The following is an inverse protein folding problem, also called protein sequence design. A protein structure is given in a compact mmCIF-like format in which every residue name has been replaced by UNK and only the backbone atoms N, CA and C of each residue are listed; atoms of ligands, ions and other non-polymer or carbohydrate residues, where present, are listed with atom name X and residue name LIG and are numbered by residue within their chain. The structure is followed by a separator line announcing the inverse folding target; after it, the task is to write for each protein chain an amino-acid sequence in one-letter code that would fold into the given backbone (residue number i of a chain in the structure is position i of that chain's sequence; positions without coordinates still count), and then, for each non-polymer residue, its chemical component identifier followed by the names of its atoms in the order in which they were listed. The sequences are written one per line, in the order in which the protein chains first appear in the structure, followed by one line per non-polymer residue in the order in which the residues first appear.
data_IF_173683516309
#
_entry.id   IF_173683516309
#
_cell.length_a   1.000
_cell.length_b   1.000
_cell.length_c   1.000
_cell.angle_alpha   90.00
_cell.angle_beta   90.00
_cell.angle_gamma   90.00
#
_symmetry.space_group_name_H-M   'P 1'
#
loop_
_entity.id
_entity.type
_entity.pdbx_description
1 polymer ?
#
# COMPACT_ATOMS: atom_id res chain seq x y z
N UNK A 1 -13.84 -13.13 -7.88
CA UNK A 1 -12.29 -11.90 -8.75
C UNK A 1 -13.35 -10.50 -8.93
N UNK A 2 -13.49 -9.55 -7.72
CA UNK A 2 -13.73 -8.62 -8.03
C UNK A 2 -12.66 -7.09 -8.42
N UNK A 3 -12.77 -6.22 -8.67
CA UNK A 3 -12.08 -5.07 -8.91
C UNK A 3 -12.43 -4.11 -7.51
N UNK A 4 -10.92 -3.63 -7.09
CA UNK A 4 -11.39 -2.63 -5.59
C UNK A 4 -11.38 -1.48 -6.35
N UNK A 5 -11.91 -0.27 -5.95
CA UNK A 5 -12.34 0.81 -6.18
C UNK A 5 -11.43 1.15 -5.11
N UNK A 6 -9.98 2.08 -5.46
CA UNK A 6 -9.01 3.08 -4.73
C UNK A 6 -9.68 4.48 -4.81
N UNK A 7 -8.94 5.10 -3.18
CA UNK A 7 -9.49 6.09 -3.21
C UNK A 7 -7.97 6.97 -2.82
N UNK A 8 -7.71 7.80 -3.43
CA UNK A 8 -6.81 8.86 -2.69
C UNK A 8 -7.26 8.99 -1.07
N UNK A 9 -6.10 9.65 -0.74
CA UNK A 9 -6.32 10.80 0.49
C UNK A 9 -5.77 11.90 0.07
N UNK A 10 -6.26 13.07 0.45
CA UNK A 10 -5.25 13.99 -0.20
C UNK A 10 -4.41 14.41 1.44
N UNK A 11 -2.79 15.09 0.26
CA UNK A 11 -2.14 15.47 1.74
C UNK A 11 -2.17 16.93 1.27
N UNK A 12 -2.41 17.27 3.18
CA UNK A 12 -2.39 18.65 3.12
C UNK A 12 -3.92 19.37 2.80
N UNK A 13 -5.28 19.03 2.99
CA UNK A 13 -6.48 19.49 2.35
C UNK A 13 -6.45 21.05 3.00
N UNK A 14 -6.42 22.35 2.18
CA UNK A 14 -6.62 23.41 2.56
C UNK A 14 -5.07 24.24 2.40
N UNK A 15 -3.83 23.52 2.13
CA UNK A 15 -2.54 24.13 1.96
C UNK A 15 -2.01 24.42 0.58
N UNK A 16 -2.14 25.42 0.19
CA UNK A 16 -1.67 25.57 -1.47
C UNK A 16 -0.16 25.21 -2.02
N UNK A 17 0.75 25.29 -0.96
CA UNK A 17 2.28 25.22 -1.40
C UNK A 17 2.64 23.84 -1.27
N UNK A 18 1.74 22.88 -0.87
CA UNK A 18 2.61 21.74 -1.01
C UNK A 18 2.18 20.47 -2.12
N UNK A 19 3.28 19.98 -3.00
CA UNK A 19 2.89 19.02 -3.75
C UNK A 19 2.33 18.12 -3.54
N UNK A 20 0.87 17.53 -4.91
CA UNK A 20 -0.07 16.15 -3.96
C UNK A 20 1.04 14.62 -4.66
N UNK A 21 0.75 13.95 -3.50
CA UNK A 21 1.58 12.62 -3.46
C UNK A 21 1.20 12.07 -4.99
N UNK A 22 2.50 11.47 -5.36
CA UNK A 22 2.30 10.56 -6.13
C UNK A 22 1.60 9.27 -6.30
N UNK A 23 0.67 9.30 -7.33
CA UNK A 23 0.12 7.69 -7.21
C UNK A 23 0.82 6.66 -8.36
N UNK A 24 1.52 5.34 -7.39
CA UNK A 24 1.83 4.68 -8.06
C UNK A 24 1.33 3.22 -8.20
N UNK A 25 1.19 2.75 -9.36
CA UNK A 25 0.84 1.43 -9.30
C UNK A 25 1.57 0.43 -8.74
N UNK A 26 2.02 -0.10 -7.64
CA UNK A 26 3.04 -1.53 -7.35
C UNK A 26 2.82 -2.92 -7.38
N UNK A 27 3.77 -3.22 -7.81
CA UNK A 27 4.16 -4.86 -8.09
C UNK A 27 4.00 -5.30 -6.75
N UNK A 28 3.01 -5.64 -5.88
CA UNK A 28 3.22 -6.55 -4.43
C UNK A 28 4.42 -7.61 -4.20
N UNK A 29 4.88 -8.37 -5.07
CA UNK A 29 6.09 -9.26 -4.77
C UNK A 29 7.08 -8.30 -4.76
N UNK A 30 7.37 -7.65 -5.19
CA UNK A 30 9.05 -6.78 -5.48
C UNK A 30 8.23 -5.62 -4.02
N UNK A 31 7.81 -5.48 -3.82
CA UNK A 31 7.21 -4.20 -2.67
C UNK A 31 7.39 -5.12 -1.12
N UNK A 32 6.72 -6.38 -1.39
CA UNK A 32 6.81 -7.32 -0.08
C UNK A 32 8.12 -7.78 0.09
N UNK A 33 8.53 -7.65 -0.81
CA UNK A 33 10.07 -8.25 -0.81
C UNK A 33 11.39 -7.31 -0.27
N UNK A 34 10.84 -5.91 -0.67
CA UNK A 34 11.63 -5.01 -0.12
C UNK A 34 11.34 -5.00 1.40
N UNK A 35 10.03 -4.73 2.06
CA UNK A 35 9.78 -4.98 3.10
C UNK A 35 9.41 -5.81 4.24
N UNK A 36 9.35 -7.00 3.88
CA UNK A 36 10.12 -8.07 4.62
C UNK A 36 11.33 -7.94 5.59
N UNK A 37 12.64 -6.66 4.36
CA UNK A 37 13.75 -6.87 5.59
C UNK A 37 13.18 -5.87 7.00
N UNK A 38 12.42 -5.14 6.94
CA UNK A 38 12.12 -4.00 8.32
C UNK A 38 11.09 -4.55 9.36
N UNK A 39 11.59 -3.72 9.81
CA UNK A 39 11.00 -4.32 11.58
C UNK A 39 9.53 -4.05 11.58
N UNK A 40 8.83 -3.58 10.60
CA UNK A 40 7.61 -3.11 10.77
C UNK A 40 6.65 -3.78 9.66
N UNK A 41 7.20 -5.40 9.34
CA UNK A 41 6.93 -6.35 8.15
C UNK A 41 5.98 -7.04 9.12
N UNK A 42 4.77 -7.26 8.59
CA UNK A 42 3.37 -8.14 9.01
C UNK A 42 3.60 -9.51 8.00
N UNK A 43 3.91 -10.18 8.74
CA UNK A 43 4.28 -11.44 8.13
C UNK A 43 3.20 -12.46 8.15
N UNK A 44 3.07 -13.70 7.05
CA UNK A 44 2.01 -14.21 6.38
C UNK A 44 0.75 -14.66 7.60
N UNK A 45 -0.52 -14.25 7.27
CA UNK A 45 -1.26 -14.29 8.36
C UNK A 45 -1.57 -13.42 9.41
N UNK A 46 -0.82 -12.27 9.28
CA UNK A 46 -1.25 -11.17 10.13
C UNK A 46 -0.21 -11.30 11.44
N UNK A 47 0.52 -12.25 12.02
CA UNK A 47 1.36 -11.94 13.34
C UNK A 47 2.06 -10.31 12.88
N UNK A 48 3.01 -10.09 14.43
CA UNK A 48 3.38 -8.68 14.09
C UNK A 48 2.80 -7.38 13.68
N UNK A 49 1.46 -7.89 12.63
CA UNK A 49 0.66 -6.65 12.46
C UNK A 49 -0.26 -6.11 14.23
N UNK A 50 0.19 -5.73 14.94
CA UNK A 50 -0.91 -4.33 15.98
C UNK A 50 -2.53 -5.72 16.22
N UNK A 51 -2.29 -5.88 17.02
CA UNK A 51 -4.04 -6.17 17.78
C UNK A 51 -4.59 -7.13 16.54
N UNK A 52 -6.31 -6.80 16.61
CA UNK A 52 -7.16 -7.42 15.31
C UNK A 52 -7.01 -6.74 14.34
N UNK A 53 -6.03 -6.07 13.97
CA UNK A 53 -6.51 -4.63 12.88
C UNK A 53 -6.48 -5.64 11.67
N UNK A 54 -5.29 -6.90 11.33
CA UNK A 54 -5.28 -7.65 10.15
C UNK A 54 -6.95 -8.26 10.33
N UNK A 55 -7.00 -8.73 10.99
CA UNK A 55 -8.62 -9.61 10.95
C UNK A 55 -9.94 -8.50 10.70
N UNK A 56 -9.67 -7.31 11.04
CA UNK A 56 -10.37 -6.21 10.59
C UNK A 56 -10.41 -5.92 9.13
N UNK A 57 -9.59 -6.07 8.84
CA UNK A 57 -9.29 -6.20 7.25
C UNK A 57 -10.11 -6.35 6.39
N UNK A 58 -9.39 -7.85 6.93
CA UNK A 58 -11.03 -8.56 5.97
C UNK A 58 -12.39 -8.76 6.42
N UNK A 59 -12.52 -8.67 7.33
CA UNK A 59 -13.92 -8.41 7.69
C UNK A 59 -14.52 -6.87 6.55
N UNK A 60 -13.45 -6.29 6.87
CA UNK A 60 -13.81 -4.70 5.63
C UNK A 60 -14.14 -4.91 4.58
N UNK A 61 -13.66 -6.09 3.93
CA UNK A 61 -13.35 -6.71 2.24
C UNK A 61 -14.43 -7.75 2.15
N UNK A 62 -14.82 -7.77 3.18
CA UNK A 62 -15.89 -9.25 3.04
C UNK A 62 -17.46 -8.40 2.91
N UNK A 63 -17.03 -7.31 2.89
CA UNK A 63 -18.86 -5.99 2.51
C UNK A 63 -18.17 -5.03 1.95
N UNK A 64 -16.98 -4.50 2.03
CA UNK A 64 -16.55 -3.65 1.03
C UNK A 64 -16.11 -3.80 -0.70
N UNK A 65 -15.54 -2.93 -1.40
CA UNK A 65 -15.06 -2.95 -2.54
C UNK A 65 -14.64 -1.76 -2.80
N UNK A 66 -14.51 -0.68 -1.77
CA UNK A 66 -13.54 0.05 -1.67
C UNK A 66 -12.20 0.39 -0.45
N UNK A 67 -11.61 1.19 -0.86
CA UNK A 67 -10.19 1.25 0.35
C UNK A 67 -9.41 2.34 -0.08
N UNK A 68 -9.03 3.20 0.84
CA UNK A 68 -7.53 3.98 1.09
C UNK A 68 -6.34 3.60 0.49
N UNK A 69 -5.93 4.24 -0.55
CA UNK A 69 -4.26 3.97 -1.26
C UNK A 69 -3.69 3.36 0.43
N UNK A 70 -2.77 3.05 0.23
CA UNK A 70 -1.79 2.94 1.07
C UNK A 70 -0.93 3.85 0.86
N UNK A 71 -0.08 4.82 2.06
CA UNK A 71 0.92 5.54 1.93
C UNK A 71 2.05 4.72 2.33
N UNK A 72 3.52 5.49 1.50
CA UNK A 72 4.62 4.68 2.14
C UNK A 72 5.85 5.61 0.80
N UNK A 73 6.80 5.43 2.09
CA UNK A 73 8.03 6.60 1.46
C UNK A 73 9.80 5.41 1.67
N UNK A 74 10.45 5.66 0.90
CA UNK A 74 11.60 5.26 0.84
C UNK A 74 12.44 6.23 1.85
N UNK A 75 13.25 5.61 3.16
CA UNK A 75 14.01 6.23 3.77
C UNK A 75 15.20 5.54 4.08
N UNK A 76 16.30 6.21 4.83
CA UNK A 76 18.11 5.75 4.88
C UNK A 76 17.78 4.34 5.84
N UNK A 77 16.60 4.11 6.46
CA UNK A 77 16.57 2.56 6.84
C UNK A 77 16.05 1.64 5.97
N UNK A 78 15.27 2.31 4.84
CA UNK A 78 14.66 1.30 3.97
C UNK A 78 13.01 1.94 3.76
N UNK A 79 12.40 0.70 2.95
CA UNK A 79 11.11 1.24 2.69
C UNK A 79 10.24 1.22 3.98
N UNK A 80 9.51 2.26 4.26
CA UNK A 80 8.41 1.85 5.19
C UNK A 80 6.81 2.45 4.77
N UNK A 81 5.82 1.93 5.87
CA UNK A 81 4.70 2.42 5.26
C UNK A 81 4.20 3.94 6.63
N UNK A 82 3.44 5.08 5.81
CA UNK A 82 3.00 5.92 6.45
C UNK A 82 1.63 5.86 7.47
N UNK A 83 0.84 4.82 6.50
CA UNK A 83 -0.20 4.21 6.34
C UNK A 83 -0.57 3.06 5.14
N UNK A 84 -1.42 1.90 6.40
CA UNK A 84 -1.94 0.84 5.31
C UNK A 84 -1.45 -0.45 5.13
N UNK A 85 -0.21 -0.13 5.89
CA UNK A 85 0.57 -1.67 6.03
C UNK A 85 -0.49 -3.04 6.03
N UNK A 86 -1.46 -3.16 6.73
CA UNK A 86 -1.99 -4.13 7.55
C UNK A 86 -3.44 -4.41 6.63
N UNK A 87 -3.51 -2.97 5.27
CA UNK A 87 -4.48 -3.47 4.23
C UNK A 87 -3.72 -4.12 3.34
N UNK A 88 -2.18 -3.63 3.26
CA UNK A 88 -1.24 -4.14 2.47
C UNK A 88 -1.03 -5.62 2.54
N UNK A 89 -0.89 -6.05 3.44
CA UNK A 89 -0.36 -7.24 4.15
C UNK A 89 -1.60 -7.91 4.00
N UNK A 90 -3.01 -7.57 4.02
CA UNK A 90 -3.96 -8.72 3.83
C UNK A 90 -4.43 -9.22 2.53
N UNK A 91 -3.75 -8.17 1.90
CA UNK A 91 -4.35 -7.86 0.23
C UNK A 91 -3.27 -9.38 -0.52
N UNK A 92 -2.02 -8.64 -0.29
CA UNK A 92 -0.96 -9.32 -0.58
C UNK A 92 -1.29 -11.43 -0.03
N UNK A 93 -2.11 -11.43 1.15
CA UNK A 93 -2.07 -12.66 1.30
C UNK A 93 -3.20 -13.40 1.02
N UNK A 94 -4.42 -11.95 0.63
CA UNK A 94 -5.18 -12.89 -0.55
C UNK A 94 -4.60 -12.85 -2.25
N UNK A 95 -3.45 -13.06 -2.40
CA UNK A 95 -3.01 -13.22 -3.49
C UNK A 95 -3.17 -11.75 -4.71
N UNK A 96 -3.13 -10.86 -4.56
CA UNK A 96 -3.30 -9.54 -5.57
C UNK A 96 -1.95 -9.10 -5.94
N UNK A 97 -1.86 -9.01 -7.05
CA UNK A 97 -0.84 -8.92 -7.47
C UNK A 97 -0.40 -7.19 -8.03
N UNK A 98 -1.72 -6.66 -8.02
CA UNK A 98 -1.24 -5.05 -8.06
C UNK A 98 -1.68 -4.22 -7.49
N UNK A 99 -1.23 -2.82 -6.37
CA UNK A 99 -1.96 -2.46 -5.64
C UNK A 99 -1.45 -0.32 -6.17
N UNK A 100 -2.25 0.18 -6.15
CA UNK A 100 -2.03 1.83 -6.25
C UNK A 100 -1.67 2.24 -5.07
N UNK A 101 -0.44 2.97 -4.76
CA UNK A 101 0.66 3.59 -3.45
C UNK A 101 0.46 4.77 -3.52
N UNK A 102 0.24 5.98 -2.49
CA UNK A 102 0.31 7.13 -2.90
C UNK A 102 1.91 7.24 -2.12
N UNK A 103 3.17 7.97 -3.13
CA UNK A 103 3.98 8.33 -2.54
C UNK A 103 4.84 9.77 -2.60
N UNK A 104 5.49 10.06 -2.05
CA UNK A 104 5.62 11.37 -2.18
C UNK A 104 6.38 11.79 -3.50
N UNK A 105 6.26 12.96 -3.75
CA UNK A 105 6.64 13.23 -5.82
C UNK A 105 8.27 13.10 -5.71
N UNK A 106 9.12 13.49 -5.35
CA UNK A 106 10.14 12.97 -5.14
C UNK A 106 10.60 11.73 -5.46
N UNK A 107 10.20 10.92 -4.70
CA UNK A 107 9.98 9.13 -4.91
C UNK A 107 9.81 8.61 -5.94
N UNK A 108 8.52 9.10 -6.62
CA UNK A 108 7.51 8.25 -7.72
C UNK A 108 8.22 7.62 -8.79
N UNK A 109 9.24 8.42 -9.30
CA UNK A 109 10.66 7.61 -10.33
C UNK A 109 10.91 6.62 -9.75
N UNK A 110 11.63 7.09 -8.22
CA UNK A 110 12.35 5.56 -8.06
C UNK A 110 11.44 4.46 -7.64
N UNK A 111 10.12 4.68 -6.95
CA UNK A 111 9.05 3.35 -6.80
C UNK A 111 8.37 2.91 -8.12
N UNK A 112 8.80 3.63 -9.48
CA UNK A 112 8.02 3.15 -10.73
C UNK A 112 9.17 2.31 -11.27
N UNK A 113 10.54 2.58 -10.80
CA UNK A 113 11.14 1.57 -11.44
C UNK A 113 11.96 0.61 -10.69
N UNK A 114 11.62 0.23 -9.57
CA UNK A 114 11.81 -0.62 -8.83
C UNK A 114 10.77 -1.27 -8.30
N UNK A 115 9.73 -1.16 -8.09
CA UNK A 115 8.38 -1.46 -7.72
C UNK A 115 7.32 -1.26 -8.33
N UNK A 116 7.19 -0.41 -9.66
CA UNK A 116 6.30 -0.47 -10.82
C UNK A 116 5.75 -2.13 -11.28
N UNK A 117 4.59 -1.32 -11.10
CA UNK A 117 3.69 -2.83 -11.82
C UNK A 117 2.88 -1.94 -13.20
N UNK A 118 2.82 -2.98 -14.37
CA UNK A 118 2.52 -2.60 -15.81
C UNK A 118 0.87 -2.79 -16.16
N UNK A 119 0.16 -3.48 -14.89
CA UNK A 119 -1.15 -3.44 -14.40
C UNK A 119 -1.86 -2.22 -13.41
N UNK A 120 -2.67 -1.78 -13.74
CA UNK A 120 -3.36 -0.71 -13.29
C UNK A 120 -4.96 -1.14 -12.60
N UNK A 121 -4.92 -2.38 -11.67
CA UNK A 121 -5.99 -2.93 -11.32
C UNK A 121 -5.67 -3.68 -10.27
N UNK A 122 -6.40 -3.98 -9.08
CA UNK A 122 -6.50 -4.64 -7.89
C UNK A 122 -7.49 -5.66 -8.02
N UNK A 123 -7.25 -6.82 -8.24
CA UNK A 123 -8.31 -7.64 -8.28
C UNK A 123 -8.47 -9.07 -7.04
N UNK A 124 -9.36 -9.00 -6.34
CA UNK A 124 -9.75 -9.79 -4.99
C UNK A 124 -10.83 -10.86 -5.31
#
# INVERSE_FOLDING_TARGET
MQEIVWREVPFAAGWEDEEPDAVVWIDIKRIDAAWALTDQYIVPGGANGQDSRYQKVGEWFAGNRHCAMPFASFCEIGFQFTDGRHRFAWLRDQGVETMPFQVPPSEATFFKEHFGSKFRRTIL
#
